data_IF_608910965758
#
_entry.id   IF_608910965758
#
_cell.length_a   1.000
_cell.length_b   1.000
_cell.length_c   1.000
_cell.angle_alpha   90.00
_cell.angle_beta   90.00
_cell.angle_gamma   90.00
#
_symmetry.space_group_name_H-M   'P 1'
#
loop_
_entity.id
_entity.type
_entity.pdbx_description
1 polymer ?
#
# COMPACT_ATOMS: atom_id res chain seq x y z
N UNK A 1 -3.23 -2.46 -24.81
CA UNK A 1 -4.70 -1.78 -24.92
C UNK A 1 -4.80 -0.39 -24.70
N UNK A 2 -5.83 0.13 -25.62
CA UNK A 2 -5.66 2.26 -25.57
C UNK A 2 -7.26 1.98 -24.69
N UNK A 3 -6.86 2.52 -23.11
CA UNK A 3 -7.72 3.17 -22.50
C UNK A 3 -8.48 4.51 -23.04
N UNK A 4 -10.02 4.20 -23.36
CA UNK A 4 -10.66 5.52 -23.58
C UNK A 4 -11.32 6.79 -22.60
N UNK A 5 -11.59 7.35 -23.03
CA UNK A 5 -12.25 8.56 -22.07
C UNK A 5 -13.50 7.78 -21.65
N UNK A 6 -14.59 7.07 -22.47
CA UNK A 6 -15.73 6.67 -21.56
C UNK A 6 -15.60 5.50 -20.90
N UNK A 7 -14.31 4.55 -21.38
CA UNK A 7 -13.80 3.85 -20.04
C UNK A 7 -13.69 4.34 -18.70
N UNK A 8 -12.65 5.14 -18.80
CA UNK A 8 -12.20 6.25 -17.41
C UNK A 8 -13.80 6.35 -16.71
N UNK A 9 -14.83 7.30 -17.32
CA UNK A 9 -15.89 7.62 -17.33
C UNK A 9 -16.90 6.59 -16.47
N UNK A 10 -16.98 5.60 -17.38
CA UNK A 10 -18.04 3.76 -16.66
C UNK A 10 -16.89 3.42 -14.90
N UNK A 11 -15.27 3.16 -15.05
CA UNK A 11 -15.01 3.08 -14.00
C UNK A 11 -15.09 4.05 -12.99
N UNK A 12 -15.68 5.39 -13.36
CA UNK A 12 -15.31 6.41 -12.32
C UNK A 12 -14.16 7.63 -12.02
N UNK A 13 -13.24 7.32 -12.75
CA UNK A 13 -11.89 7.71 -12.55
C UNK A 13 -12.11 9.28 -12.58
N UNK A 14 -12.74 10.15 -12.91
CA UNK A 14 -13.37 11.65 -12.61
C UNK A 14 -13.65 11.92 -11.41
N UNK A 15 -14.46 11.32 -10.45
CA UNK A 15 -14.39 11.34 -8.53
C UNK A 15 -13.28 11.71 -7.79
N UNK A 16 -12.88 12.99 -7.50
CA UNK A 16 -12.40 12.90 -6.50
C UNK A 16 -12.76 12.88 -5.08
N UNK A 17 -11.62 13.88 -4.31
CA UNK A 17 -12.75 14.02 -2.93
C UNK A 17 -13.13 15.34 -2.44
N UNK A 18 -13.84 14.82 -1.23
CA UNK A 18 -14.79 16.10 -1.18
C UNK A 18 -14.01 17.88 -1.24
N UNK A 19 -14.03 18.67 -1.35
CA UNK A 19 -14.04 19.67 -1.80
C UNK A 19 -12.68 20.50 -0.54
N UNK A 20 -13.42 20.15 1.17
CA UNK A 20 -12.74 20.68 2.45
C UNK A 20 -11.09 20.12 1.93
N UNK A 21 -10.57 18.81 1.45
CA UNK A 21 -9.59 18.01 1.98
C UNK A 21 -8.96 18.40 0.66
N UNK A 22 -9.24 19.03 -0.50
CA UNK A 22 -8.82 19.08 -1.86
C UNK A 22 -7.01 19.85 -1.46
N UNK A 23 -5.79 19.54 -2.21
CA UNK A 23 -4.68 20.34 -2.05
C UNK A 23 -4.40 20.93 -3.59
N UNK A 24 -4.46 22.56 -3.23
CA UNK A 24 -4.30 23.56 -4.12
C UNK A 24 -3.68 23.55 -5.41
N UNK A 25 -1.99 22.56 -5.34
CA UNK A 25 -1.72 22.08 -6.18
C UNK A 25 -2.34 20.80 -7.20
N UNK A 26 -3.43 20.84 -6.53
CA UNK A 26 -4.30 19.85 -7.77
C UNK A 26 -5.64 21.01 -8.46
N UNK A 27 -5.35 22.34 -8.53
CA UNK A 27 -6.03 22.99 -9.17
C UNK A 27 -6.52 22.94 -10.97
N UNK A 28 -4.82 22.75 -11.62
CA UNK A 28 -4.52 22.72 -12.62
C UNK A 28 -5.37 21.38 -13.51
N UNK A 29 -5.97 20.37 -12.29
CA UNK A 29 -6.19 19.18 -12.86
C UNK A 29 -7.89 18.67 -12.67
N UNK A 30 -8.11 19.78 -11.60
CA UNK A 30 -10.14 19.63 -11.08
C UNK A 30 -10.36 20.30 -12.53
N UNK A 31 -12.08 19.52 -12.47
CA UNK A 31 -12.38 20.30 -13.88
C UNK A 31 -13.52 21.57 -13.39
N UNK A 32 -14.12 20.88 -11.48
CA UNK A 32 -14.90 21.42 -11.32
C UNK A 32 -15.13 20.81 -9.74
N UNK A 33 -16.79 21.07 -8.80
CA UNK A 33 -16.83 20.56 -7.44
C UNK A 33 -18.67 20.51 -8.06
N UNK A 34 -19.05 19.14 -8.06
CA UNK A 34 -20.25 18.96 -7.80
C UNK A 34 -21.22 18.56 -6.73
N UNK A 35 -21.76 18.75 -5.89
CA UNK A 35 -22.20 18.17 -4.28
C UNK A 35 -21.44 17.89 -3.75
N UNK A 36 -20.02 18.67 -3.57
CA UNK A 36 -19.15 19.02 -2.53
C UNK A 36 -18.10 18.09 -2.85
N UNK A 37 -18.20 17.08 -3.56
CA UNK A 37 -16.79 16.40 -4.20
C UNK A 37 -16.40 17.32 -5.39
N UNK A 38 -15.19 17.03 -5.31
CA UNK A 38 -14.43 17.62 -6.94
C UNK A 38 -14.15 16.64 -8.33
N UNK A 39 -14.65 17.36 -9.65
CA UNK A 39 -14.49 16.41 -10.51
C UNK A 39 -13.31 16.43 -10.75
N UNK A 40 -12.33 15.68 -11.62
CA UNK A 40 -10.94 15.78 -12.09
C UNK A 40 -11.64 15.48 -13.52
N UNK A 41 -10.84 16.34 -14.78
CA UNK A 41 -10.51 16.61 -15.45
C UNK A 41 -9.93 15.35 -16.47
N UNK A 42 -10.57 14.94 -17.30
CA UNK A 42 -10.39 13.53 -17.98
C UNK A 42 -9.57 13.74 -19.15
N UNK A 43 -9.98 15.27 -19.78
CA UNK A 43 -9.37 15.49 -20.66
C UNK A 43 -7.91 15.98 -20.30
N UNK A 44 -6.80 15.89 -19.07
CA UNK A 44 -5.60 15.72 -19.04
C UNK A 44 -5.26 14.52 -18.28
N UNK A 45 -6.33 13.72 -17.48
CA UNK A 45 -5.87 12.61 -17.18
C UNK A 45 -5.71 11.58 -18.47
N UNK A 46 -6.18 11.76 -19.48
CA UNK A 46 -6.49 10.57 -20.69
C UNK A 46 -5.07 10.84 -21.41
N UNK A 47 -4.42 11.81 -21.29
CA UNK A 47 -2.78 11.98 -22.28
C UNK A 47 -2.13 11.92 -20.77
N UNK A 48 -1.94 12.39 -19.71
CA UNK A 48 -0.71 11.99 -18.80
C UNK A 48 -0.90 10.33 -18.79
N UNK A 49 -2.18 9.63 -18.79
CA UNK A 49 -1.74 8.53 -18.47
C UNK A 49 -1.47 7.37 -19.61
N UNK A 50 -1.50 8.12 -21.21
CA UNK A 50 -0.57 7.42 -22.43
C UNK A 50 0.51 7.30 -22.04
N UNK A 51 0.86 8.79 -21.94
CA UNK A 51 2.20 8.84 -21.82
C UNK A 51 2.85 7.91 -21.35
N UNK A 52 2.06 8.05 -19.61
CA UNK A 52 3.28 7.12 -18.38
C UNK A 52 3.39 5.06 -19.07
N UNK A 53 2.00 5.10 -19.66
CA UNK A 53 1.85 3.92 -20.11
C UNK A 53 3.12 3.46 -21.35
N UNK A 54 3.03 4.66 -22.23
CA UNK A 54 4.10 4.38 -23.25
C UNK A 54 5.62 4.87 -22.89
N UNK A 55 6.09 5.05 -21.92
CA UNK A 55 7.36 4.96 -20.53
C UNK A 55 7.66 3.80 -20.46
N UNK A 56 6.29 2.85 -19.47
CA UNK A 56 6.07 1.94 -19.16
C UNK A 56 6.65 0.88 -19.91
N UNK A 57 5.92 0.95 -21.28
CA UNK A 57 6.69 0.03 -22.17
C UNK A 57 7.73 -0.06 -22.43
N UNK A 58 8.20 1.19 -22.64
CA UNK A 58 9.64 1.31 -22.87
C UNK A 58 10.39 0.90 -22.16
N UNK A 59 10.63 0.86 -20.44
CA UNK A 59 11.03 0.35 -19.62
C UNK A 59 10.89 -1.32 -19.76
N UNK A 60 9.66 -1.70 -20.02
CA UNK A 60 9.59 -3.06 -20.11
C UNK A 60 10.27 -3.80 -21.04
N UNK A 61 10.45 -2.62 -21.84
CA UNK A 61 11.02 -3.63 -23.50
C UNK A 61 12.63 -3.64 -23.11
N UNK A 62 13.44 -2.44 -22.52
CA UNK A 62 14.68 -2.94 -21.97
C UNK A 62 14.87 -3.55 -20.71
N UNK A 63 14.10 -4.54 -20.48
CA UNK A 63 14.13 -5.58 -19.20
C UNK A 63 14.27 -4.54 -17.97
N UNK A 64 13.63 -3.81 -17.67
CA UNK A 64 13.58 -3.08 -16.55
C UNK A 64 12.35 -3.81 -15.64
N UNK A 65 12.76 -3.64 -14.33
CA UNK A 65 11.88 -3.99 -13.44
C UNK A 65 11.08 -2.74 -12.46
N UNK A 66 9.68 -2.83 -12.90
CA UNK A 66 8.51 -2.02 -12.25
C UNK A 66 7.84 -2.24 -10.81
N UNK A 67 8.13 -1.61 -9.80
CA UNK A 67 7.48 -2.37 -8.80
C UNK A 67 6.38 -1.71 -8.43
N UNK A 68 5.06 -2.47 -7.99
CA UNK A 68 3.83 -2.60 -8.28
C UNK A 68 3.54 -1.94 -6.52
N UNK A 69 2.84 -0.63 -6.35
CA UNK A 69 2.92 -0.39 -4.27
C UNK A 69 1.61 0.05 -4.44
N UNK A 70 0.90 -0.37 -3.42
CA UNK A 70 -0.46 -0.05 -3.51
C UNK A 70 -1.20 -1.12 -2.20
N UNK A 71 -0.72 -0.43 -0.88
CA UNK A 71 -1.26 -0.78 0.69
C UNK A 71 -2.75 -0.96 0.75
N UNK A 72 -3.30 0.11 0.27
CA UNK A 72 -4.75 -0.16 0.24
C UNK A 72 -5.76 -1.09 0.13
N UNK A 73 -6.33 -1.46 0.80
CA UNK A 73 -7.60 -2.38 0.72
C UNK A 73 -8.13 -2.30 -0.70
N UNK A 74 -8.26 -1.38 -1.26
CA UNK A 74 -8.97 -1.43 -1.99
C UNK A 74 -8.28 -1.83 -3.56
N UNK A 75 -7.06 -1.66 -3.35
CA UNK A 75 -5.85 -2.12 -4.31
C UNK A 75 -5.07 -3.48 -4.38
N UNK A 76 -4.85 -3.41 -3.28
CA UNK A 76 -3.65 -4.78 -2.77
C UNK A 76 -4.59 -5.94 -3.25
N UNK A 77 -5.70 -6.31 -3.96
CA UNK A 77 -5.63 -7.85 -4.13
C UNK A 77 -5.17 -7.58 -5.92
N UNK A 78 -5.92 -6.45 -6.93
CA UNK A 78 -5.91 -6.30 -8.14
C UNK A 78 -4.54 -5.72 -8.44
N UNK A 79 -3.32 -5.41 -7.15
CA UNK A 79 -1.80 -5.07 -7.70
C UNK A 79 -1.40 -6.56 -7.40
N UNK A 80 -1.48 -7.38 -6.47
CA UNK A 80 -1.00 -8.40 -6.13
C UNK A 80 -1.31 -9.68 -7.57
N UNK A 81 -2.54 -9.66 -7.99
CA UNK A 81 -3.16 -10.03 -9.07
C UNK A 81 -2.28 -10.28 -10.38
N UNK A 82 -2.62 -8.43 -10.79
CA UNK A 82 -1.91 -7.69 -12.32
C UNK A 82 -0.16 -7.67 -12.05
N UNK A 83 0.05 -7.91 -11.06
CA UNK A 83 1.71 -7.79 -11.23
C UNK A 83 2.81 -8.86 -11.19
N UNK A 84 1.72 -10.21 -10.46
CA UNK A 84 2.32 -11.41 -10.69
C UNK A 84 1.90 -12.17 -12.05
N UNK A 85 0.88 -11.74 -12.56
CA UNK A 85 0.10 -12.08 -14.02
C UNK A 85 1.51 -11.59 -15.06
N UNK A 86 2.44 -10.61 -15.11
CA UNK A 86 3.10 -10.04 -15.39
C UNK A 86 4.99 -10.09 -14.75
N UNK A 87 4.80 -10.72 -14.09
CA UNK A 87 6.23 -11.45 -13.20
C UNK A 87 6.93 -10.01 -13.06
N UNK A 88 6.21 -9.11 -12.22
CA UNK A 88 6.90 -8.16 -11.66
C UNK A 88 6.40 -8.09 -10.51
N UNK A 89 7.48 -7.56 -9.67
CA UNK A 89 7.37 -7.50 -7.74
C UNK A 89 6.65 -6.23 -7.84
N UNK A 90 5.93 -6.53 -6.42
CA UNK A 90 5.06 -5.94 -5.94
C UNK A 90 4.93 -5.94 -3.96
N UNK A 91 4.33 -4.75 -3.68
CA UNK A 91 3.92 -4.71 -2.41
C UNK A 91 2.56 -4.17 -2.00
N UNK A 92 1.71 -4.84 -1.47
CA UNK A 92 0.01 -5.12 -1.65
C UNK A 92 -0.40 -5.17 0.05
N UNK A 93 0.28 -5.27 1.39
CA UNK A 93 0.32 -5.23 2.30
C UNK A 93 0.79 -4.01 3.54
N UNK A 94 2.12 -3.83 3.03
CA UNK A 94 2.50 -3.25 4.36
C UNK A 94 4.00 -2.17 3.70
N UNK A 95 4.33 -1.18 3.57
CA UNK A 95 5.42 -0.45 2.84
C UNK A 95 6.24 -0.51 4.23
N UNK A 96 7.32 -1.48 4.35
CA UNK A 96 8.35 -1.17 5.53
C UNK A 96 8.90 0.17 4.99
N UNK A 97 9.58 0.72 6.19
CA UNK A 97 9.80 2.05 6.18
C UNK A 97 11.79 1.20 5.66
N UNK A 98 12.13 2.33 4.85
CA UNK A 98 13.68 1.86 4.68
C UNK A 98 13.77 0.58 2.99
N UNK A 99 12.32 0.31 2.95
CA UNK A 99 12.44 -0.72 1.22
C UNK A 99 13.41 -0.67 0.69
N UNK A 100 13.54 0.31 0.07
CA UNK A 100 14.37 0.80 -1.20
C UNK A 100 15.47 1.60 -0.23
N UNK A 101 15.60 2.24 0.43
CA UNK A 101 16.87 3.08 0.95
C UNK A 101 17.79 2.44 1.71
N UNK A 102 16.94 1.33 2.66
CA UNK A 102 18.12 0.37 3.35
C UNK A 102 17.66 -1.25 2.68
N UNK A 103 17.93 -1.03 1.86
CA UNK A 103 17.58 -2.87 0.96
C UNK A 103 18.44 -3.90 1.09
N UNK A 104 20.00 -3.45 1.85
CA UNK A 104 20.54 -4.58 2.40
C UNK A 104 20.04 -5.56 3.57
N UNK A 105 19.21 -4.57 4.11
CA UNK A 105 18.74 -5.09 5.34
C UNK A 105 17.58 -5.94 5.32
N UNK A 106 16.43 -5.05 4.32
CA UNK A 106 15.08 -6.06 3.27
C UNK A 106 15.41 -7.25 2.88
N UNK A 107 16.87 -7.11 2.05
CA UNK A 107 17.31 -8.60 1.35
C UNK A 107 17.86 -9.59 2.20
N UNK A 108 18.35 -9.61 3.61
CA UNK A 108 18.25 -10.05 4.88
C UNK A 108 17.24 -11.18 5.28
N UNK A 109 15.80 -9.96 5.79
CA UNK A 109 14.93 -10.35 5.81
C UNK A 109 14.24 -11.25 5.03
N UNK A 110 14.56 -10.93 3.48
CA UNK A 110 14.00 -12.08 2.28
C UNK A 110 14.55 -13.21 2.33
N UNK A 111 15.69 -13.39 2.34
CA UNK A 111 16.36 -14.53 2.94
C UNK A 111 15.82 -15.45 4.11
N UNK A 112 15.53 -14.31 5.37
CA UNK A 112 14.96 -15.25 6.11
C UNK A 112 13.68 -15.84 5.58
N UNK A 113 12.96 -14.87 5.09
CA UNK A 113 11.64 -15.74 4.72
C UNK A 113 11.90 -17.12 4.23
N UNK A 114 12.79 -16.62 2.72
CA UNK A 114 13.01 -18.05 1.93
C UNK A 114 13.48 -19.37 2.72
N UNK A 115 14.48 -18.78 3.72
CA UNK A 115 15.15 -19.87 4.71
C UNK A 115 13.79 -20.34 5.78
N UNK A 116 12.87 -19.68 6.29
CA UNK A 116 11.60 -20.48 6.60
C UNK A 116 10.56 -21.20 6.03
N UNK A 117 10.40 -20.94 4.62
CA UNK A 117 9.64 -21.48 3.70
C UNK A 117 10.13 -23.00 3.15
N UNK A 118 11.57 -22.97 3.47
CA UNK A 118 12.38 -24.36 3.05
C UNK A 118 12.16 -25.28 4.27
N UNK A 119 12.58 -24.55 5.28
CA UNK A 119 11.96 -25.30 7.15
C UNK A 119 10.73 -25.83 6.92
N UNK A 120 9.89 -24.87 6.33
CA UNK A 120 8.71 -25.67 6.83
C UNK A 120 8.47 -26.65 5.63
N UNK A 121 8.93 -26.57 4.63
CA UNK A 121 8.63 -27.63 3.52
C UNK A 121 9.64 -28.80 3.50
N UNK A 122 10.46 -28.72 4.16
CA UNK A 122 11.60 -29.98 4.61
C UNK A 122 11.02 -30.80 5.76
N UNK A 123 9.59 -30.20 6.20
CA UNK A 123 9.23 -31.12 7.68
C UNK A 123 9.86 -30.37 9.11
N UNK A 124 11.13 -29.84 8.96
CA UNK A 124 11.64 -29.59 10.39
C UNK A 124 10.86 -28.72 11.17
N UNK A 125 9.60 -28.28 10.48
CA UNK A 125 8.66 -28.11 11.53
C UNK A 125 8.13 -28.88 12.34
N UNK A 126 7.70 -30.10 11.99
CA UNK A 126 7.33 -31.30 12.87
C UNK A 126 8.04 -31.93 13.54
N UNK A 127 9.80 -31.43 13.88
CA UNK A 127 10.57 -31.96 14.58
C UNK A 127 10.71 -30.79 15.76
N UNK A 128 9.95 -30.06 15.91
CA UNK A 128 9.98 -28.93 16.47
C UNK A 128 8.78 -28.79 17.82
N UNK A 129 9.30 -28.13 19.08
CA UNK A 129 7.92 -28.05 19.73
C UNK A 129 6.47 -27.35 18.99
N UNK A 130 5.07 -27.63 19.61
CA UNK A 130 4.21 -27.40 19.02
C UNK A 130 4.11 -25.92 19.44
N UNK A 131 4.89 -24.77 20.42
CA UNK A 131 5.17 -23.53 20.43
C UNK A 131 5.99 -22.68 19.53
N UNK A 132 7.19 -23.30 19.19
CA UNK A 132 8.01 -23.29 18.24
C UNK A 132 7.87 -23.44 17.06
N UNK A 133 6.92 -24.21 16.29
CA UNK A 133 6.69 -24.39 15.09
C UNK A 133 5.86 -23.48 14.57
N UNK A 134 4.74 -23.17 15.63
CA UNK A 134 3.51 -22.06 15.91
C UNK A 134 4.19 -20.51 15.38
N UNK A 135 5.50 -19.83 16.58
CA UNK A 135 6.20 -19.34 16.29
C UNK A 135 6.66 -18.93 14.96
N UNK A 136 7.32 -19.63 14.65
CA UNK A 136 8.23 -20.02 13.63
C UNK A 136 6.82 -19.22 11.94
N UNK A 137 5.75 -20.62 12.12
CA UNK A 137 4.53 -20.05 10.91
C UNK A 137 3.80 -18.71 11.07
N UNK A 138 3.73 -18.32 12.03
CA UNK A 138 3.42 -16.74 12.54
C UNK A 138 4.40 -15.89 11.93
N UNK A 139 5.61 -15.95 12.52
CA UNK A 139 7.16 -15.51 11.76
C UNK A 139 6.82 -15.42 10.22
N UNK A 140 6.79 -16.75 9.40
CA UNK A 140 6.92 -16.89 7.96
C UNK A 140 5.89 -15.91 7.38
N UNK A 141 4.40 -16.14 8.22
CA UNK A 141 3.78 -15.45 7.70
C UNK A 141 2.98 -13.87 7.70
N UNK A 142 3.63 -13.26 8.52
CA UNK A 142 4.07 -11.98 9.09
C UNK A 142 5.18 -11.49 8.03
N UNK A 143 6.25 -11.86 7.80
CA UNK A 143 7.26 -11.61 6.75
C UNK A 143 6.73 -12.24 4.89
N UNK A 144 5.99 -13.21 4.79
CA UNK A 144 5.33 -13.51 3.65
C UNK A 144 4.43 -12.56 2.85
N UNK A 145 3.72 -11.81 4.20
CA UNK A 145 2.67 -10.45 3.80
C UNK A 145 3.33 -9.19 2.90
N UNK A 146 4.19 -9.27 3.65
CA UNK A 146 5.00 -7.99 4.21
C UNK A 146 6.54 -7.95 2.83
N UNK A 147 6.72 -8.97 2.12
CA UNK A 147 8.22 -9.40 1.43
C UNK A 147 7.86 -9.98 0.61
N UNK A 148 6.55 -10.76 0.49
CA UNK A 148 6.12 -11.70 -0.60
C UNK A 148 6.68 -11.40 -2.12
N UNK A 149 5.52 -10.08 -2.52
CA UNK A 149 5.73 -9.75 -3.75
C UNK A 149 7.22 -9.19 -4.36
N UNK A 150 8.35 -8.92 -3.30
CA UNK A 150 9.32 -8.65 -3.44
C UNK A 150 10.52 -9.40 -3.20
N UNK A 151 10.57 -10.87 -3.20
CA UNK A 151 11.02 -11.95 -3.14
C UNK A 151 12.03 -11.81 -4.00
N UNK A 152 11.80 -11.95 -5.60
CA UNK A 152 12.23 -11.84 -6.59
C UNK A 152 12.73 -10.95 -7.51
N UNK A 153 12.87 -9.56 -6.48
CA UNK A 153 13.10 -8.80 -7.70
C UNK A 153 14.57 -8.82 -7.41
N UNK A 154 15.52 -9.29 -6.80
CA UNK A 154 17.11 -9.19 -6.85
C UNK A 154 17.82 -8.37 -6.73
N UNK A 155 17.21 -7.00 -7.07
CA UNK A 155 17.99 -5.41 -6.77
C UNK A 155 16.97 -4.44 -6.47
N UNK A 156 17.40 -3.51 -6.49
CA UNK A 156 16.56 -1.75 -6.83
C UNK A 156 15.42 -1.84 -8.10
N UNK A 157 14.38 -1.49 -7.98
CA UNK A 157 13.13 -1.62 -9.11
C UNK A 157 13.35 -0.18 -9.87
N UNK A 158 13.94 -0.30 -11.04
CA UNK A 158 14.30 1.22 -11.96
C UNK A 158 12.75 2.10 -12.06
N UNK A 159 11.43 1.49 -11.66
CA UNK A 159 10.82 1.99 -11.22
C UNK A 159 9.78 1.35 -10.59
N UNK A 160 8.64 2.53 -10.13
CA UNK A 160 7.90 2.48 -8.61
C UNK A 160 6.66 2.69 -9.83
N UNK A 161 5.11 2.19 -9.67
CA UNK A 161 4.28 2.64 -9.97
C UNK A 161 2.98 2.42 -8.62
N UNK A 162 2.92 3.46 -7.75
CA UNK A 162 1.87 4.14 -6.53
C UNK A 162 0.59 4.31 -7.00
N UNK A 163 -0.07 3.54 -6.45
CA UNK A 163 -1.58 3.97 -6.11
C UNK A 163 -1.76 4.58 -4.80
N UNK A 164 -2.34 5.60 -4.79
CA UNK A 164 -2.83 6.14 -3.46
C UNK A 164 -1.21 7.24 -3.02
N UNK A 165 -0.76 8.28 -4.04
CA UNK A 165 0.56 8.19 -3.47
C UNK A 165 0.54 9.16 -1.80
N UNK A 166 -0.56 9.41 -1.78
CA UNK A 166 -0.92 10.45 0.10
C UNK A 166 -0.68 8.89 0.54
N UNK A 167 -1.06 7.92 1.02
CA UNK A 167 -1.36 7.17 1.48
C UNK A 167 0.35 6.08 1.57
N UNK A 168 0.54 6.07 0.45
CA UNK A 168 2.28 5.37 -0.06
C UNK A 168 3.48 6.54 0.09
N UNK A 169 3.51 7.80 0.62
CA UNK A 169 4.18 8.87 0.94
C UNK A 169 5.75 8.11 1.31
N UNK A 170 5.42 7.70 2.29
CA UNK A 170 6.91 6.87 2.57
C UNK A 170 7.84 5.99 1.30
N UNK A 171 7.29 5.29 0.24
CA UNK A 171 7.76 4.83 -0.85
C UNK A 171 7.91 5.83 -1.96
N UNK A 172 7.49 6.96 -2.16
CA UNK A 172 7.90 8.50 -2.70
C UNK A 172 9.02 9.06 -2.52
N UNK A 173 9.00 9.01 -1.34
CA UNK A 173 10.14 9.55 -0.57
C UNK A 173 11.30 8.78 -0.45
N UNK A 174 11.48 7.80 -0.46
CA UNK A 174 12.07 6.64 -0.36
C UNK A 174 12.95 6.92 -2.21
N UNK A 175 12.16 6.64 -3.17
CA UNK A 175 11.94 6.34 -4.60
C UNK A 175 12.79 7.67 -5.25
N UNK A 176 12.42 8.98 -4.81
CA UNK A 176 13.12 10.28 -4.85
C UNK A 176 14.53 10.47 -4.18
N UNK A 177 14.48 10.00 -3.04
CA UNK A 177 15.89 10.20 -2.90
C UNK A 177 16.88 8.91 -3.20
N UNK A 178 16.60 8.11 -3.80
CA UNK A 178 17.22 7.27 -4.96
C UNK A 178 17.51 7.58 -6.44
N UNK A 179 16.71 8.20 -6.98
CA UNK A 179 16.65 8.90 -7.92
C UNK A 179 15.72 8.15 -9.17
N UNK A 180 14.61 7.17 -8.54
CA UNK A 180 13.88 6.06 -9.02
C UNK A 180 12.71 6.92 -9.44
N UNK A 181 12.34 6.59 -10.80
CA UNK A 181 11.47 7.16 -11.36
C UNK A 181 9.77 6.45 -11.03
N UNK A 182 9.36 7.67 -10.42
CA UNK A 182 7.40 7.34 -9.81
C UNK A 182 6.73 8.29 -10.61
N UNK A 183 5.83 6.94 -10.67
CA UNK A 183 4.47 6.67 -11.43
C UNK A 183 3.79 6.70 -10.57
N UNK A 184 3.10 7.93 -10.41
CA UNK A 184 1.50 7.87 -9.54
C UNK A 184 0.05 8.43 -9.81
N UNK A 185 -1.01 7.78 -9.23
CA UNK A 185 -2.18 7.97 -9.29
C UNK A 185 -2.75 8.67 -8.36
N UNK A 186 -2.62 9.85 -8.79
CA UNK A 186 -2.83 11.62 -7.83
C UNK A 186 -4.39 12.02 -7.49
N UNK A 187 -5.27 11.75 -6.65
CA UNK A 187 -6.69 12.03 -6.49
C UNK A 187 -6.40 14.17 -6.13
N UNK A 188 -7.67 14.46 -5.73
CA UNK A 188 -7.58 15.75 -5.51
C UNK A 188 -7.39 16.41 -4.35
N UNK A 189 -7.09 15.39 -3.11
CA UNK A 189 -6.74 15.56 -2.27
C UNK A 189 -4.89 15.70 -1.90
N UNK A 190 -4.67 15.14 -2.44
CA UNK A 190 -2.83 14.55 -3.05
C UNK A 190 -1.91 15.51 -3.70
N UNK A 191 -0.94 16.00 -2.82
CA UNK A 191 0.09 15.92 -3.30
C UNK A 191 1.00 15.80 -4.38
N UNK A 192 1.19 16.46 -5.91
CA UNK A 192 1.54 15.68 -6.48
C UNK A 192 3.37 16.01 -6.68
N UNK A 193 4.00 16.62 -5.86
CA UNK A 193 5.10 16.81 -5.82
C UNK A 193 6.32 15.57 -5.45
N UNK A 194 6.91 15.34 -6.11
CA UNK A 194 7.81 13.88 -6.23
C UNK A 194 7.35 13.03 -7.32
N UNK A 195 6.21 12.93 -7.84
CA UNK A 195 5.58 11.76 -8.56
C UNK A 195 6.31 12.47 -10.07
N UNK A 196 6.94 11.80 -10.93
CA UNK A 196 7.23 12.29 -12.04
C UNK A 196 6.16 12.43 -13.38
N UNK A 197 6.01 10.86 -13.12
CA UNK A 197 4.45 10.66 -14.24
C UNK A 197 3.27 10.94 -13.31
N UNK A 198 2.36 12.20 -13.09
CA UNK A 198 1.71 12.19 -12.60
C UNK A 198 0.47 11.95 -13.29
N UNK A 199 -0.63 10.70 -12.67
CA UNK A 199 -1.77 10.32 -13.34
C UNK A 199 -2.94 10.99 -12.49
N UNK A 200 -3.36 11.95 -12.97
CA UNK A 200 -4.77 12.72 -11.98
C UNK A 200 -6.20 11.51 -11.89
N UNK A 201 -6.43 10.91 -11.10
CA UNK A 201 -7.49 10.67 -11.05
C UNK A 201 -7.90 9.60 -9.42
N UNK A 202 -9.15 9.31 -9.42
CA UNK A 202 -9.86 8.08 -8.39
C UNK A 202 -9.08 7.63 -7.82
N UNK A 203 -8.40 7.34 -6.71
CA UNK A 203 -7.53 6.31 -6.41
C UNK A 203 -8.78 5.28 -5.03
N UNK A 204 -9.83 5.56 -4.63
CA UNK A 204 -10.62 4.87 -4.15
C UNK A 204 -11.77 4.08 -4.34
N UNK A 205 -11.87 3.79 -5.77
CA UNK A 205 -12.92 3.29 -6.53
C UNK A 205 -12.08 1.86 -7.02
N UNK A 206 -12.84 0.93 -6.23
CA UNK A 206 -12.29 -0.60 -7.02
C UNK A 206 -11.81 -0.53 -8.49
N UNK A 207 -12.97 -0.23 -9.28
CA UNK A 207 -13.23 -0.03 -10.58
C UNK A 207 -12.23 0.75 -11.69
N UNK A 208 -11.61 2.32 -10.66
CA UNK A 208 -10.73 2.89 -11.37
C UNK A 208 -9.27 2.24 -10.94
N UNK A 209 -9.10 1.86 -9.99
CA UNK A 209 -7.89 1.38 -9.84
C UNK A 209 -7.78 0.12 -10.56
N UNK A 210 -8.47 -0.80 -10.66
CA UNK A 210 -8.62 -2.22 -11.84
C UNK A 210 -8.43 -1.36 -13.21
N UNK A 211 -9.13 -0.72 -13.49
CA UNK A 211 -8.42 -0.53 -14.86
C UNK A 211 -6.93 0.21 -14.95
N UNK A 212 -6.58 1.59 -13.96
CA UNK A 212 -4.87 1.98 -14.07
C UNK A 212 -4.11 0.92 -13.55
N UNK A 213 -4.29 -0.07 -13.02
CA UNK A 213 -3.12 -1.35 -13.07
C UNK A 213 -3.30 -2.35 -13.68
N UNK A 214 -4.64 -2.82 -14.38
CA UNK A 214 -4.85 -3.36 -15.70
C UNK A 214 -3.92 -3.01 -16.46
N UNK A 215 -4.57 -1.83 -17.24
CA UNK A 215 -4.10 -0.89 -18.60
C UNK A 215 -2.13 -1.37 -18.42
N UNK A 216 -1.61 -0.55 -17.02
CA UNK A 216 -0.36 -0.63 -17.09
C UNK A 216 0.38 -2.24 -16.56
N UNK A 217 -0.03 -2.74 -16.21
CA UNK A 217 0.40 -4.22 -16.61
C UNK A 217 0.68 -4.80 -18.02
N UNK A 218 -0.26 -4.63 -18.77
CA UNK A 218 -1.02 -5.02 -19.77
C UNK A 218 0.57 -3.91 -20.85
N UNK A 219 0.68 -2.82 -20.89
CA UNK A 219 1.81 -2.03 -21.43
C UNK A 219 2.86 -2.48 -21.48
N UNK A 220 3.11 -3.30 -19.65
CA UNK A 220 4.47 -3.94 -19.13
C UNK A 220 4.63 -5.37 -20.26
N UNK A 221 3.69 -5.97 -19.95
CA UNK A 221 3.48 -7.65 -21.08
C UNK A 221 3.75 -6.76 -22.90
N UNK A 222 2.99 -5.90 -23.00
CA UNK A 222 3.39 -5.42 -24.33
C UNK A 222 4.94 -5.21 -24.53
N UNK A 223 5.56 -4.30 -23.73
CA UNK A 223 7.06 -4.31 -23.56
C UNK A 223 7.81 -5.08 -23.33
N UNK A 224 7.39 -6.27 -22.79
CA UNK A 224 8.05 -7.58 -22.80
C UNK A 224 8.56 -8.34 -23.57
N UNK A 225 6.98 -8.63 -24.41
CA UNK A 225 6.89 -8.97 -25.65
C UNK A 225 7.77 -8.65 -26.87
N UNK A 226 8.04 -7.56 -27.03
CA UNK A 226 8.86 -6.61 -27.83
C UNK A 226 10.58 -7.14 -27.68
N UNK A 227 10.70 -7.18 -26.51
CA UNK A 227 12.26 -8.01 -26.21
C UNK A 227 12.63 -9.53 -26.97
N UNK A 228 11.48 -10.44 -26.40
CA UNK A 228 11.54 -11.62 -27.33
C UNK A 228 11.61 -12.04 -28.75
N UNK A 229 11.15 -10.83 -29.45
CA UNK A 229 11.09 -10.98 -31.01
C UNK A 229 12.48 -9.91 -31.43
N UNK A 230 13.11 -9.03 -30.36
CA UNK A 230 14.45 -8.69 -30.62
C UNK A 230 15.46 -9.53 -30.36
N UNK A 231 15.49 -10.58 -30.14
CA UNK A 231 16.94 -11.50 -29.64
C UNK A 231 17.12 -12.64 -30.52
N UNK A 232 17.65 -11.89 -31.41
CA UNK A 232 18.84 -13.04 -32.69
C UNK A 232 19.07 -14.36 -31.82
N UNK A 233 18.39 -15.32 -32.56
CA UNK A 233 19.17 -17.19 -31.97
C UNK A 233 20.62 -17.13 -31.85
N UNK A 234 21.02 -15.88 -32.55
CA UNK A 234 22.89 -16.69 -32.95
C UNK A 234 23.98 -16.05 -31.90
N UNK A 235 22.69 -15.10 -30.52
CA UNK A 235 24.10 -14.71 -29.93
C UNK A 235 23.98 -14.99 -28.10
N UNK A 236 24.29 -16.61 -28.37
CA UNK A 236 24.81 -17.35 -27.36
C UNK A 236 25.53 -17.36 -26.68
N UNK A 237 26.37 -16.35 -25.84
CA UNK A 237 27.61 -15.91 -25.33
C UNK A 237 27.57 -16.97 -23.91
N UNK A 238 28.67 -17.80 -24.15
CA UNK A 238 28.87 -18.80 -22.93
C UNK A 238 29.18 -17.71 -21.43
N UNK A 239 28.42 -17.86 -20.49
CA UNK A 239 29.05 -16.82 -19.45
C UNK A 239 29.45 -17.83 -18.63
N UNK A 240 30.73 -17.92 -18.74
CA UNK A 240 31.93 -18.59 -17.58
C UNK A 240 30.61 -18.67 -16.25
N UNK A 241 30.99 -20.14 -15.76
CA UNK A 241 30.23 -20.00 -14.18
C UNK A 241 31.02 -19.61 -13.02
N UNK A 242 30.45 -18.83 -12.23
CA UNK A 242 31.24 -17.73 -11.36
C UNK A 242 31.75 -18.55 -10.24
N UNK A 243 33.02 -18.91 -9.82
CA UNK A 243 33.80 -19.86 -8.83
C UNK A 243 32.93 -19.47 -7.51
N UNK A 244 32.87 -20.47 -6.82
CA UNK A 244 32.41 -20.13 -5.43
C UNK A 244 33.00 -19.44 -4.83
N UNK A 245 32.27 -18.54 -4.04
CA UNK A 245 33.15 -17.37 -3.09
C UNK A 245 32.77 -18.50 -1.43
N UNK A 246 33.79 -17.78 -0.89
CA UNK A 246 33.55 -18.66 0.93
C UNK A 246 32.37 -19.05 1.61
N UNK A 247 32.11 -19.32 2.11
CA UNK A 247 30.76 -19.18 3.06
C UNK A 247 31.14 -18.26 3.96
N UNK A 248 30.62 -16.88 4.61
CA UNK A 248 30.89 -15.97 5.79
C UNK A 248 29.71 -16.52 6.71
N UNK A 249 30.15 -17.00 8.06
CA UNK A 249 29.22 -17.26 9.23
C UNK A 249 29.04 -16.13 9.61
N UNK A 250 27.54 -16.15 9.45
CA UNK A 250 26.28 -14.73 9.79
C UNK A 250 26.66 -15.09 11.44
N UNK A 251 27.14 -14.13 12.12
CA UNK A 251 26.99 -14.00 13.21
C UNK A 251 25.90 -14.30 14.01
N UNK A 252 25.36 -14.26 15.12
CA UNK A 252 24.19 -14.68 15.83
C UNK A 252 23.88 -13.20 16.21
N UNK A 253 25.10 -12.71 16.66
CA UNK A 253 24.41 -10.73 16.87
C UNK A 253 23.78 -10.58 16.03
N UNK A 254 24.01 -10.27 14.43
CA UNK A 254 22.78 -9.65 13.37
C UNK A 254 21.16 -10.38 13.68
N UNK A 255 21.14 -12.28 13.97
CA UNK A 255 19.85 -12.57 14.19
C UNK A 255 19.15 -11.94 15.45
N UNK A 256 19.94 -11.68 16.38
CA UNK A 256 19.06 -11.17 17.51
C UNK A 256 19.05 -10.05 17.53
N UNK A 257 19.69 -8.50 16.54
CA UNK A 257 19.22 -7.89 16.34
C UNK A 257 18.09 -6.98 15.35
N UNK A 258 17.34 -8.09 14.54
CA UNK A 258 16.16 -8.64 13.75
C UNK A 258 14.95 -8.68 14.79
N UNK A 259 15.28 -9.54 15.64
CA UNK A 259 14.47 -10.32 16.90
C UNK A 259 14.31 -9.41 17.47
N UNK A 260 14.65 -8.51 17.91
CA UNK A 260 14.59 -7.34 19.17
C UNK A 260 14.24 -5.88 18.66
N UNK A 261 14.42 -5.72 17.50
CA UNK A 261 13.64 -5.06 16.81
C UNK A 261 11.87 -5.62 16.70
N UNK A 262 11.93 -6.35 16.29
CA UNK A 262 10.52 -6.80 15.70
C UNK A 262 9.61 -7.45 17.22
N UNK A 263 10.18 -7.61 17.90
CA UNK A 263 9.98 -7.77 19.82
C UNK A 263 9.51 -6.35 19.88
N UNK A 264 10.09 -5.49 19.75
CA UNK A 264 10.04 -4.34 20.07
C UNK A 264 8.03 -3.59 19.67
N UNK A 265 8.56 -3.93 18.65
CA UNK A 265 7.27 -3.94 17.75
C UNK A 265 5.64 -4.16 18.21
N UNK A 266 6.18 -5.59 18.62
CA UNK A 266 4.39 -6.23 18.98
C UNK A 266 4.31 -5.69 20.62
N UNK A 267 5.20 -5.39 21.21
CA UNK A 267 5.41 -5.24 23.16
C UNK A 267 4.77 -3.58 22.53
N UNK A 268 4.85 -2.65 21.37
CA UNK A 268 4.23 -1.47 21.17
C UNK A 268 2.70 -1.71 21.22
N UNK A 269 2.47 -2.35 20.15
CA UNK A 269 1.08 -2.27 19.60
C UNK A 269 0.20 -3.68 20.79
N UNK A 270 0.80 -4.53 21.19
CA UNK A 270 0.23 -4.84 22.75
C UNK A 270 0.17 -3.66 24.18
N UNK A 271 0.87 -2.70 24.19
CA UNK A 271 0.73 -1.72 25.48
C UNK A 271 -0.80 -0.88 24.17
N UNK A 272 -0.69 -0.39 22.88
CA UNK A 272 -1.91 0.48 22.87
C UNK A 272 -2.94 -0.20 22.08
N UNK A 273 -3.08 -1.52 22.42
CA UNK A 273 -4.08 -2.58 22.61
C UNK A 273 -5.01 -2.26 24.06
N UNK A 274 -3.90 -2.51 24.80
CA UNK A 274 -4.57 -2.47 26.56
C UNK A 274 -4.74 -1.12 26.92
N UNK A 275 -4.21 0.16 26.75
CA UNK A 275 -4.77 1.16 26.96
C UNK A 275 -5.68 1.46 25.75
N UNK A 276 -6.47 0.95 24.57
CA UNK A 276 -7.46 1.08 24.24
C UNK A 276 -8.57 0.39 24.43
N UNK A 277 -8.27 -0.94 25.56
CA UNK A 277 -9.47 -1.49 26.36
C UNK A 277 -9.84 -1.10 27.81
N UNK A 278 -8.68 0.03 27.84
CA UNK A 278 -8.57 0.25 29.41
C UNK A 278 -9.31 1.51 29.41
N UNK A 279 -9.20 2.63 28.15
CA UNK A 279 -10.14 3.26 27.99
C UNK A 279 -11.73 3.17 27.59
N UNK A 280 -12.20 1.44 27.21
CA UNK A 280 -13.28 1.19 27.20
C UNK A 280 -14.44 0.84 28.24
N UNK A 281 -13.69 0.78 29.27
CA UNK A 281 -14.10 0.32 30.77
C UNK A 281 -15.55 1.16 31.07
N UNK A 282 -16.83 0.89 31.40
CA UNK A 282 -17.89 2.15 31.70
C UNK A 282 -17.72 1.70 33.28
N UNK A 283 -17.41 3.39 33.77
CA UNK A 283 -17.40 3.69 35.02
C UNK A 283 -18.54 3.21 35.55
N UNK A 284 -18.59 2.13 36.59
CA UNK A 284 -19.25 1.87 37.50
C UNK A 284 -19.42 3.10 38.61
N UNK A 285 -21.24 3.36 38.26
CA UNK A 285 -21.09 3.96 39.38
C UNK A 285 -21.17 3.74 40.34
N UNK A 286 -20.76 4.04 41.61
CA UNK A 286 -21.20 3.75 42.76
C UNK A 286 -21.87 4.45 43.69
N UNK A 287 -23.23 4.10 43.91
CA UNK A 287 -24.35 4.72 44.67
C UNK A 287 -24.16 4.28 46.05
N UNK A 288 -23.98 5.10 46.94
CA UNK A 288 -23.64 5.41 48.02
C UNK A 288 -24.42 6.64 49.04
N UNK A 289 -25.25 5.70 49.89
CA UNK A 289 -27.23 6.19 50.65
C UNK A 289 -27.00 7.32 50.96
N UNK A 290 -28.02 7.86 50.87
CA UNK A 290 -28.56 8.87 51.71
C UNK A 290 -28.85 9.17 53.41
N UNK A 291 -28.96 10.36 53.56
CA UNK A 291 -30.46 10.20 54.84
C UNK A 291 -31.21 11.05 54.61
N UNK A 292 -32.65 10.83 54.96
CA UNK A 292 -33.86 11.72 54.93
C UNK A 292 -34.08 13.07 55.26
N UNK A 293 -34.82 13.84 54.90
CA UNK A 293 -36.01 14.62 55.49
C UNK A 293 -36.12 16.10 56.05
N UNK A 294 -37.11 16.74 56.03
CA UNK A 294 -38.42 16.39 55.85
C UNK A 294 -39.28 17.67 54.70
N UNK A 295 -40.93 17.19 55.05
CA UNK A 295 -41.71 17.90 54.40
C UNK A 295 -41.83 19.59 54.92
N UNK A 296 -42.84 20.13 53.44
CA UNK A 296 -43.62 21.16 53.87
C UNK A 296 -44.06 21.65 52.80
N UNK A 297 -45.72 21.31 52.74
CA UNK A 297 -46.86 21.77 52.16
C UNK A 297 -46.99 22.99 51.76
N UNK A 298 -48.23 22.61 51.01
CA UNK A 298 -49.26 23.99 50.90
C UNK A 298 -49.12 24.56 49.57
N UNK A 299 -49.71 25.44 48.59
CA UNK A 299 -51.03 25.38 48.31
C UNK A 299 -51.42 26.01 47.09
N UNK A 300 -52.12 25.61 46.07
CA UNK A 300 -52.95 25.97 45.35
C UNK A 300 -52.76 27.10 44.46
N UNK A 301 -53.63 27.15 43.64
CA UNK A 301 -54.43 27.96 42.29
C UNK A 301 -53.89 28.21 41.33
N UNK A 302 -54.59 27.80 40.12
CA UNK A 302 -55.73 28.25 39.82
C UNK A 302 -55.62 29.08 38.55
N UNK A 303 -56.01 29.08 36.77
CA UNK A 303 -56.82 30.05 36.39
C UNK A 303 -55.71 30.14 35.06
N UNK A 304 -56.22 29.45 34.52
CA UNK A 304 -57.46 29.86 33.18
C UNK A 304 -56.80 30.62 31.74
N UNK A 305 -57.12 30.42 30.51
CA UNK A 305 -57.66 31.08 29.52
C UNK A 305 -56.21 31.47 28.69
N UNK A 306 -56.47 30.28 27.36
CA UNK A 306 -57.19 31.52 25.94
C UNK A 306 -56.85 31.95 25.45
N UNK A 307 -56.14 31.81 24.06
CA UNK A 307 -56.73 32.76 22.85
C UNK A 307 -55.20 32.59 21.82
N UNK A 308 -55.57 32.15 21.23
CA UNK A 308 -56.05 32.62 19.88
C UNK A 308 -55.32 33.37 18.69
N UNK A 309 -55.07 33.17 17.28
CA UNK A 309 -55.02 33.85 16.69
C UNK A 309 -53.42 34.91 16.22
N UNK A 310 -52.84 34.94 15.31
CA UNK A 310 -52.63 35.18 13.43
C UNK A 310 -51.20 34.07 13.58
#
# INVERSE_FOLDING_TARGET
>A
MTVSMRDMLAAGVHFGHQTRFWNPKMAPFIFGARNKIHIINLEKTLPAFNEALVEVRNMASKGKKVLFVGTKRAAAKVIAEQASRVGMPYVDQRWLGGMLTNYKTIRQSIKRLVDLETESQDGTFDLLSKKEALLRTRMMNKLQGSLGGIKEMGGLPDAIFVVDVQHEHIAVTEANKLGIPVFGIVDSNTDPAGVDYVIPGNDDAIRAIRLYVTAFADAVAEGKANVATDVDPDEFVEVDEPTAAPKAEISEAVAASVNEAFAAEDEAKAAEAEAQAAAAAPAEVAEEAAPAQPQAEASDADSDAAGEKE
#
